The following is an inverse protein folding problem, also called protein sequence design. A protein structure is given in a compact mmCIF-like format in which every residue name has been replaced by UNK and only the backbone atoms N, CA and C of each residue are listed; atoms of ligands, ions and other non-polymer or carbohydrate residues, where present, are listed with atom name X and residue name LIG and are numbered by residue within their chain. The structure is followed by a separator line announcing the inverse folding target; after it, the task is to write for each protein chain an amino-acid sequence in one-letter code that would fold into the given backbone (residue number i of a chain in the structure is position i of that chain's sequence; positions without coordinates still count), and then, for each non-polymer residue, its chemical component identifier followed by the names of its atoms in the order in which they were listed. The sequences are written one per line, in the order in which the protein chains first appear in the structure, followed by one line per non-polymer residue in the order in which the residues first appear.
data_IF_559930242724
#
_entry.id   IF_559930242724
#
_cell.length_a   1.000
_cell.length_b   1.000
_cell.length_c   1.000
_cell.angle_alpha   90.00
_cell.angle_beta   90.00
_cell.angle_gamma   90.00
#
_symmetry.space_group_name_H-M   'P 1'
#
loop_
_entity.id
_entity.type
_entity.pdbx_description
1 polymer ?
#
# COMPACT_ATOMS: atom_id res chain seq x y z
N UNK A 1 -22.72 12.96 3.94
CA UNK A 1 -21.53 11.97 3.32
C UNK A 1 -20.63 11.86 4.34
N UNK A 2 -19.92 10.67 4.57
CA UNK A 2 -18.81 10.97 5.44
C UNK A 2 -17.98 11.85 5.00
N UNK A 3 -17.05 12.28 5.75
CA UNK A 3 -16.15 13.26 5.44
C UNK A 3 -15.00 11.80 5.16
N UNK A 4 -13.88 12.75 4.18
CA UNK A 4 -12.86 11.71 3.24
C UNK A 4 -12.23 11.33 4.28
N UNK A 5 -11.14 9.54 4.25
CA UNK A 5 -9.95 9.30 4.85
C UNK A 5 -9.00 10.49 5.08
N UNK A 6 -8.85 11.38 4.31
CA UNK A 6 -7.87 12.18 4.36
C UNK A 6 -8.12 13.18 5.27
N UNK A 7 -9.20 13.72 5.65
CA UNK A 7 -9.34 14.77 6.50
C UNK A 7 -10.01 13.90 7.94
N UNK A 8 -10.25 12.68 8.04
CA UNK A 8 -10.57 12.09 9.33
C UNK A 8 -9.14 12.25 10.31
N UNK A 9 -9.63 12.59 11.49
CA UNK A 9 -8.69 11.95 12.81
C UNK A 9 -8.42 10.34 12.97
N UNK A 10 -7.25 10.56 13.12
CA UNK A 10 -6.91 8.92 13.10
C UNK A 10 -8.23 8.35 13.99
N UNK A 11 -8.59 8.54 15.31
CA UNK A 11 -9.44 8.14 16.29
C UNK A 11 -10.74 7.67 15.34
N UNK A 12 -10.89 8.66 14.53
CA UNK A 12 -12.23 8.73 14.00
C UNK A 12 -12.16 7.86 12.75
N UNK A 13 -11.04 7.44 12.27
CA UNK A 13 -10.44 6.05 10.83
C UNK A 13 -10.83 4.58 11.72
N UNK A 14 -9.58 4.83 12.93
CA UNK A 14 -9.77 3.57 13.75
C UNK A 14 -10.99 2.92 14.48
N UNK A 15 -11.55 4.30 15.05
CA UNK A 15 -13.81 3.59 14.88
C UNK A 15 -14.35 2.97 14.63
N UNK A 16 -14.30 3.90 13.15
CA UNK A 16 -14.50 3.33 11.66
C UNK A 16 -14.14 1.95 11.64
N UNK A 17 -13.06 2.02 11.27
CA UNK A 17 -12.14 0.08 11.07
C UNK A 17 -12.89 -0.94 12.06
N UNK A 18 -12.76 -0.04 13.02
CA UNK A 18 -13.80 -1.39 14.33
C UNK A 18 -14.76 -1.49 14.12
N UNK A 19 -15.94 -0.73 13.94
CA UNK A 19 -17.47 -0.73 13.45
C UNK A 19 -17.44 -2.46 12.37
N UNK A 20 -19.19 -2.80 12.74
CA UNK A 20 -19.91 -3.52 12.39
C UNK A 20 -20.04 -2.96 10.58
N UNK A 21 -19.94 -1.86 10.24
CA UNK A 21 -19.91 -1.32 8.92
C UNK A 21 -19.00 -1.86 7.90
N UNK A 22 -19.37 -2.27 6.54
CA UNK A 22 -18.28 -2.99 5.61
C UNK A 22 -17.27 -2.19 5.37
N UNK A 23 -17.20 -0.79 5.64
CA UNK A 23 -16.08 -0.14 5.25
C UNK A 23 -15.87 0.81 5.87
N UNK A 24 -14.61 1.46 6.16
CA UNK A 24 -13.13 0.85 6.12
C UNK A 24 -12.90 -0.37 6.22
N UNK A 25 -12.73 -1.14 5.11
CA UNK A 25 -12.43 -2.60 4.89
C UNK A 25 -10.66 -2.64 5.12
N UNK A 26 -10.27 -4.11 4.54
CA UNK A 26 -8.60 -3.93 4.62
C UNK A 26 -7.80 -3.39 3.84
N UNK A 27 -8.07 -3.57 2.39
CA UNK A 27 -7.71 -2.27 1.42
C UNK A 27 -7.91 -1.04 1.75
N UNK A 28 -8.72 -0.52 2.41
CA UNK A 28 -8.20 1.01 2.90
C UNK A 28 -7.40 1.36 4.50
N UNK A 29 -7.70 -0.01 4.69
CA UNK A 29 -6.80 0.08 6.19
C UNK A 29 -5.36 -0.27 5.79
N UNK A 30 -5.49 -0.94 4.61
CA UNK A 30 -3.31 -1.13 4.29
C UNK A 30 -3.21 -0.27 3.78
N UNK A 31 -4.06 0.82 2.98
CA UNK A 31 -3.68 1.69 2.20
C UNK A 31 -3.29 3.17 2.93
N UNK A 32 -4.06 3.20 4.14
CA UNK A 32 -3.58 4.31 5.09
C UNK A 32 -2.13 3.91 5.92
N UNK A 33 -1.97 2.47 6.28
CA UNK A 33 -0.77 2.68 7.23
C UNK A 33 -0.09 2.57 5.56
N UNK A 34 0.10 2.23 4.84
CA UNK A 34 1.32 2.37 3.34
C UNK A 34 1.45 3.58 3.60
N UNK A 35 0.57 4.37 3.33
CA UNK A 35 0.74 5.99 3.41
C UNK A 35 1.60 6.10 4.26
N UNK A 36 1.70 6.08 5.63
CA UNK A 36 2.47 6.17 7.07
C UNK A 36 3.25 5.51 6.62
N UNK A 37 3.78 4.31 6.07
CA UNK A 37 4.92 3.73 5.98
C UNK A 37 5.95 4.84 4.88
N UNK A 38 5.23 5.05 3.53
CA UNK A 38 5.98 6.24 2.09
C UNK A 38 6.38 7.45 3.10
N UNK A 39 5.66 8.01 4.36
CA UNK A 39 5.84 9.39 4.89
C UNK A 39 6.79 8.94 5.95
N UNK A 40 7.26 7.67 6.43
CA UNK A 40 7.99 6.95 7.09
C UNK A 40 9.19 7.44 6.23
N UNK A 41 9.72 6.76 5.28
CA UNK A 41 10.58 6.28 4.12
C UNK A 41 11.22 8.04 3.82
N UNK A 42 10.31 8.75 3.59
CA UNK A 42 10.88 10.24 3.35
C UNK A 42 11.09 10.58 4.23
N UNK A 43 10.51 10.50 5.48
CA UNK A 43 11.77 10.99 6.60
C UNK A 43 12.92 11.13 6.56
N UNK A 44 12.92 9.15 5.96
CA UNK A 44 14.22 9.07 7.10
C UNK A 44 15.41 8.75 5.79
N UNK A 45 15.01 9.57 4.55
CA UNK A 45 15.73 9.99 3.35
C UNK A 45 16.25 11.47 3.61
N UNK A 46 15.29 12.42 4.08
CA UNK A 46 15.65 13.56 4.31
C UNK A 46 16.30 13.41 5.53
N UNK A 47 16.90 12.99 6.49
CA UNK A 47 17.44 12.90 7.85
C UNK A 47 18.68 12.21 7.05
N UNK A 48 18.63 11.33 6.62
CA UNK A 48 20.39 10.86 5.62
C UNK A 48 20.75 12.22 4.69
N UNK A 49 19.83 12.73 3.78
CA UNK A 49 20.54 13.81 3.16
C UNK A 49 21.40 15.00 3.63
N UNK A 50 21.07 15.07 4.80
CA UNK A 50 21.58 16.02 5.78
C UNK A 50 22.79 15.73 6.22
N UNK A 51 22.51 14.52 6.15
CA UNK A 51 24.39 13.86 7.17
C UNK A 51 25.61 13.90 5.95
N UNK A 52 26.57 14.91 6.63
CA UNK A 52 27.47 15.08 5.57
C UNK A 52 28.36 13.50 5.12
N UNK A 53 28.34 12.71 5.74
CA UNK A 53 28.62 11.17 5.37
C UNK A 53 27.91 11.09 3.44
N UNK A 54 26.70 11.41 3.57
CA UNK A 54 25.95 11.27 2.29
C UNK A 54 25.75 12.64 1.53
N UNK A 55 26.86 13.49 1.76
CA UNK A 55 26.79 14.60 0.85
C UNK A 55 26.38 14.82 -0.41
N UNK A 56 27.32 14.16 -0.99
CA UNK A 56 27.95 13.44 -2.64
C UNK A 56 26.45 12.79 -3.00
N UNK A 57 25.44 11.99 -2.43
CA UNK A 57 24.10 11.92 -2.69
C UNK A 57 23.18 12.24 -2.30
N UNK A 58 22.95 13.73 -1.67
CA UNK A 58 22.13 14.62 -1.40
C UNK A 58 21.14 14.32 -2.20
N UNK A 59 21.63 14.73 -3.44
CA UNK A 59 20.26 15.23 -4.66
C UNK A 59 19.65 13.51 -4.95
N UNK A 60 20.00 12.92 -5.17
CA UNK A 60 19.32 11.31 -5.23
C UNK A 60 18.75 11.19 -3.92
N UNK A 61 19.27 11.17 -2.62
CA UNK A 61 17.97 10.96 -1.36
C UNK A 61 17.00 12.00 -1.32
N UNK A 62 17.04 13.05 -2.45
CA UNK A 62 15.90 14.26 -2.11
C UNK A 62 14.98 13.94 -3.24
N UNK A 63 15.50 13.55 -4.34
CA UNK A 63 14.57 12.59 -5.14
C UNK A 63 13.75 11.67 -4.49
N UNK A 64 14.44 10.49 -4.45
CA UNK A 64 13.81 9.11 -3.65
C UNK A 64 12.36 10.06 -2.61
N UNK A 65 13.33 10.62 -1.62
CA UNK A 65 12.20 11.33 -0.77
C UNK A 65 10.89 11.62 -1.60
N UNK A 66 10.99 12.63 -2.30
CA UNK A 66 9.68 13.44 -3.22
C UNK A 66 9.04 11.98 -3.85
N UNK A 67 9.32 11.23 -4.68
CA UNK A 67 9.08 10.14 -5.38
C UNK A 67 7.92 9.29 -3.89
N UNK A 68 8.92 8.94 -2.77
CA UNK A 68 8.07 8.21 -1.66
C UNK A 68 6.72 9.41 -0.79
N UNK A 69 6.98 10.63 -1.13
CA UNK A 69 5.57 11.47 -0.58
C UNK A 69 4.69 12.05 -1.37
N UNK A 70 5.11 11.38 -2.93
CA UNK A 70 3.79 11.24 -4.13
C UNK A 70 3.25 9.97 -4.01
N UNK A 71 4.10 8.90 -3.78
CA UNK A 71 3.52 7.61 -3.72
C UNK A 71 2.43 7.05 -2.16
N UNK A 72 3.07 7.78 -1.19
CA UNK A 72 2.20 8.44 0.09
C UNK A 72 1.32 8.80 -0.10
N UNK A 73 0.69 9.65 -0.94
CA UNK A 73 -0.18 10.43 -1.58
C UNK A 73 -1.46 9.88 -2.35
N UNK A 74 -0.53 8.67 -3.14
CA UNK A 74 -1.44 7.85 -3.84
C UNK A 74 -2.32 6.61 -3.04
N UNK A 75 -1.61 6.46 -2.27
CA UNK A 75 -2.23 5.48 -1.17
C UNK A 75 -3.10 5.96 -0.60
N UNK A 76 -3.47 6.87 0.23
CA UNK A 76 -4.76 7.28 0.71
C UNK A 76 -5.89 8.03 -0.40
N UNK A 77 -5.51 7.98 -1.96
CA UNK A 77 -6.28 7.84 -2.91
C UNK A 77 -6.98 6.83 -3.06
N UNK A 78 -6.26 5.58 -3.18
CA UNK A 78 -6.67 4.39 -3.15
C UNK A 78 -7.62 3.85 -1.65
N UNK A 79 -7.55 4.45 -0.54
CA UNK A 79 -8.33 4.19 0.73
C UNK A 79 -9.55 4.65 0.27
N UNK A 80 -9.73 5.80 -0.55
CA UNK A 80 -11.01 6.48 -0.56
C UNK A 80 -11.50 5.73 -1.94
N UNK A 81 -10.83 5.71 -2.95
CA UNK A 81 -11.22 4.89 -3.71
C UNK A 81 -12.27 3.25 -4.19
N UNK A 82 -11.12 2.44 -2.80
CA UNK A 82 -11.78 1.35 -2.37
C UNK A 82 -12.95 1.53 -1.68
N UNK A 83 -13.10 2.53 -0.77
CA UNK A 83 -14.63 2.72 -0.07
C UNK A 83 -15.86 3.21 -0.98
N UNK A 84 -15.77 3.69 -2.21
CA UNK A 84 -16.43 4.72 -3.15
C UNK A 84 -16.50 3.28 -3.93
N UNK A 85 -15.41 2.47 -4.31
CA UNK A 85 -16.03 1.07 -5.14
C UNK A 85 -16.80 0.31 -4.63
N UNK A 86 -16.52 0.03 -3.02
CA UNK A 86 -17.60 -0.72 -2.29
C UNK A 86 -19.15 -0.24 -2.32
N UNK A 87 -19.33 0.88 -2.16
CA UNK A 87 -20.34 1.99 -2.13
C UNK A 87 -21.51 1.75 -3.66
N UNK A 88 -20.27 1.72 -4.53
CA UNK A 88 -20.88 1.49 -6.45
C UNK A 88 -21.66 0.39 -6.18
N UNK A 89 -20.96 -0.63 -6.03
CA UNK A 89 -21.07 -1.96 -5.95
C UNK A 89 -22.88 -2.25 -4.78
N UNK A 90 -22.77 -1.79 -3.56
CA UNK A 90 -24.03 -2.20 -3.03
C UNK A 90 -25.20 -1.37 -3.45
N UNK A 91 -24.89 -0.21 -4.19
CA UNK A 91 -25.65 0.77 -4.80
C UNK A 91 -26.42 0.35 -6.14
N UNK A 92 -25.52 -0.43 -7.25
CA UNK A 92 -25.97 -1.01 -8.14
C UNK A 92 -26.75 -2.57 -8.04
N UNK A 93 -26.52 -3.23 -6.59
CA UNK A 93 -26.97 -4.34 -6.27
C UNK A 93 -28.29 -3.97 -6.39
N UNK A 94 -28.85 -2.99 -5.67
CA UNK A 94 -29.95 -2.37 -5.47
C UNK A 94 -30.81 -1.77 -6.27
N UNK A 95 -30.58 -1.63 -7.99
CA UNK A 95 -30.94 -1.56 -8.98
C UNK A 95 -32.39 -2.15 -9.03
N UNK A 96 -33.72 -1.73 -9.73
CA UNK A 96 -33.87 -2.44 -10.08
C UNK A 96 -34.52 -3.91 -11.21
N UNK A 97 -35.23 -4.49 -11.37
CA UNK A 97 -34.64 -5.93 -12.25
C UNK A 97 -35.97 -6.54 -13.02
N UNK A 98 -37.20 -5.58 -12.91
CA UNK A 98 -38.51 -6.02 -13.42
C UNK A 98 -38.60 -6.48 -14.44
N UNK A 99 -37.70 -6.24 -15.54
CA UNK A 99 -38.15 -5.77 -17.10
C UNK A 99 -36.44 -5.91 -17.12
N UNK A 100 -36.37 -6.74 -18.92
CA UNK A 100 -35.15 -6.74 -19.35
C UNK A 100 -34.23 -5.74 -19.42
N UNK A 101 -34.64 -4.66 -19.60
CA UNK A 101 -34.00 -3.78 -19.88
C UNK A 101 -33.10 -3.23 -18.56
N UNK A 102 -33.96 -3.28 -17.15
CA UNK A 102 -33.66 -3.34 -15.82
C UNK A 102 -32.47 -4.05 -15.81
N UNK A 103 -32.50 -5.12 -16.04
CA UNK A 103 -31.91 -6.39 -15.83
C UNK A 103 -30.85 -6.12 -16.72
N UNK A 104 -30.58 -5.65 -17.46
CA UNK A 104 -29.13 -5.32 -17.93
C UNK A 104 -28.35 -3.63 -17.68
N UNK A 105 -28.99 -3.38 -17.40
CA UNK A 105 -28.76 -1.98 -16.81
C UNK A 105 -28.33 -2.12 -15.24
N UNK A 106 -28.64 -2.78 -14.71
CA UNK A 106 -28.54 -3.66 -13.04
C UNK A 106 -27.43 -3.98 -13.61
N UNK A 107 -27.09 -4.91 -14.12
CA UNK A 107 -25.84 -5.97 -14.74
C UNK A 107 -24.76 -5.36 -15.04
N UNK A 108 -24.91 -4.42 -16.07
CA UNK A 108 -23.62 -3.46 -16.74
C UNK A 108 -23.18 -2.68 -15.32
N UNK A 109 -23.77 -1.96 -14.64
CA UNK A 109 -23.79 -1.53 -13.76
C UNK A 109 -22.98 -2.06 -11.97
N UNK A 110 -23.61 -3.32 -11.97
CA UNK A 110 -22.80 -4.50 -11.10
C UNK A 110 -21.53 -4.76 -11.50
N UNK A 111 -21.45 -5.45 -12.90
CA UNK A 111 -19.93 -5.76 -13.50
C UNK A 111 -18.97 -4.45 -13.29
N UNK A 112 -19.50 -3.38 -13.63
CA UNK A 112 -18.40 -2.17 -13.62
C UNK A 112 -17.87 -1.55 -12.32
N UNK A 113 -18.56 -1.94 -11.29
CA UNK A 113 -18.45 -1.44 -10.03
C UNK A 113 -17.75 -2.87 -9.35
N UNK A 114 -18.25 -3.87 -9.39
CA UNK A 114 -17.11 -5.41 -9.13
C UNK A 114 -15.83 -5.04 -9.71
N UNK A 115 -15.38 -5.08 -10.91
CA UNK A 115 -14.54 -4.50 -11.49
C UNK A 115 -13.69 -3.79 -10.59
N UNK A 116 -13.91 -2.59 -10.59
CA UNK A 116 -13.26 -1.34 -9.47
C UNK A 116 -12.72 -2.26 -7.98
N UNK A 117 -13.72 -3.06 -7.61
CA UNK A 117 -13.19 -3.46 -6.34
C UNK A 117 -11.89 -4.95 -6.51
N UNK A 118 -11.61 -5.27 -7.76
CA UNK A 118 -10.48 -5.81 -8.10
C UNK A 118 -9.43 -5.22 -8.77
N UNK A 119 -9.42 -4.00 -9.22
CA UNK A 119 -8.25 -3.23 -9.94
C UNK A 119 -8.16 -1.93 -8.75
N UNK A 120 -8.59 -1.42 -8.03
CA UNK A 120 -7.93 -0.75 -6.67
C UNK A 120 -6.95 -1.33 -5.98
N UNK A 121 -7.54 -2.54 -5.23
CA UNK A 121 -6.05 -3.47 -4.69
C UNK A 121 -5.12 -3.66 -5.40
N UNK A 122 -5.08 -4.39 -7.19
CA UNK A 122 -3.93 -4.60 -7.67
C UNK A 122 -3.03 -3.29 -8.18
N UNK A 123 -3.82 -1.92 -8.13
CA UNK A 123 -3.24 -0.89 -8.25
C UNK A 123 -2.67 -0.55 -7.01
N UNK A 124 -3.09 -0.36 -5.70
CA UNK A 124 -2.45 -0.24 -4.54
C UNK A 124 -1.05 -1.33 -4.53
N UNK A 125 -2.01 -2.31 -4.75
CA UNK A 125 -0.33 -3.29 -4.58
C UNK A 125 1.02 -2.82 -5.66
N UNK A 126 0.63 -3.14 -6.72
CA UNK A 126 1.82 -2.13 -7.59
C UNK A 126 2.51 -1.28 -7.11
N UNK A 127 2.09 0.15 -6.62
CA UNK A 127 2.16 1.29 -5.79
C UNK A 127 3.15 0.75 -4.48
N UNK A 128 2.60 -0.10 -3.83
CA UNK A 128 3.59 -0.56 -2.29
C UNK A 128 4.57 -1.12 -3.24
N UNK A 129 4.96 -1.83 -3.97
CA UNK A 129 6.23 -2.74 -4.56
C UNK A 129 7.00 -1.48 -4.97
N UNK A 130 6.14 -0.23 -5.60
CA UNK A 130 7.01 0.86 -5.78
C UNK A 130 7.82 1.15 -4.58
N UNK A 131 7.07 1.52 -3.22
CA UNK A 131 7.57 1.52 -2.46
C UNK A 131 8.54 1.07 -1.69
N UNK A 132 8.47 -0.35 -2.31
CA UNK A 132 9.69 -1.35 -1.72
C UNK A 132 11.03 -1.26 -2.58
N UNK A 133 10.58 -0.46 -3.91
CA UNK A 133 12.00 -0.36 -4.36
C UNK A 133 12.67 0.55 -3.71
N UNK A 134 12.09 1.80 -3.58
CA UNK A 134 12.41 2.92 -2.91
C UNK A 134 12.98 2.53 -1.47
N UNK A 135 12.82 1.67 -0.84
CA UNK A 135 13.46 1.16 0.51
C UNK A 135 14.67 0.09 0.52
N UNK A 136 14.59 0.03 -1.07
CA UNK A 136 15.93 -1.05 -1.48
C UNK A 136 16.89 0.21 -1.91
N UNK A 137 16.72 1.03 -2.81
CA UNK A 137 17.65 1.96 -3.05
C UNK A 137 17.92 2.48 -1.71
N UNK A 138 17.10 3.31 -1.03
CA UNK A 138 18.03 4.02 0.11
C UNK A 138 18.69 3.30 1.27
N UNK A 139 18.43 1.37 1.20
CA UNK A 139 19.01 1.06 2.11
C UNK A 139 20.62 1.13 2.43
N UNK A 140 21.56 1.13 1.24
CA UNK A 140 22.64 1.46 1.65
C UNK A 140 23.31 3.31 1.90
N UNK A 141 22.39 4.07 1.79
CA UNK A 141 22.53 5.65 1.98
C UNK A 141 21.76 6.01 2.93
N UNK A 142 21.19 5.05 3.93
CA UNK A 142 20.41 5.24 5.34
C UNK A 142 20.74 5.65 6.29
N UNK A 143 21.15 6.71 7.11
CA UNK A 143 21.94 7.40 8.26
C UNK A 143 21.27 5.91 9.31
N UNK A 144 22.37 5.78 10.04
CA UNK A 144 22.52 5.03 11.16
C UNK A 144 20.96 5.03 12.17
N UNK A 145 20.76 6.45 12.66
CA UNK A 145 20.04 7.23 13.49
C UNK A 145 18.84 6.74 12.90
N UNK A 146 18.42 6.46 11.58
CA UNK A 146 17.03 6.07 11.47
C UNK A 146 17.08 4.89 10.38
N UNK A 147 17.88 3.78 10.48
CA UNK A 147 17.67 2.84 9.81
C UNK A 147 16.97 1.89 10.51
N UNK A 148 16.09 1.74 11.63
CA UNK A 148 15.01 1.20 12.53
C UNK A 148 13.71 1.99 11.63
N UNK A 149 13.67 2.91 11.50
CA UNK A 149 12.78 3.62 10.52
C UNK A 149 12.78 3.16 9.11
N UNK A 150 13.86 2.98 8.27
CA UNK A 150 13.80 1.96 7.15
C UNK A 150 13.39 0.67 7.10
N UNK A 151 13.44 0.35 7.99
CA UNK A 151 12.81 -1.49 8.57
C UNK A 151 11.62 -1.35 8.77
N UNK A 152 11.23 -0.33 9.56
CA UNK A 152 9.44 -0.45 9.80
C UNK A 152 9.11 -0.09 8.35
N UNK A 153 9.43 1.17 7.83
CA UNK A 153 8.33 1.33 6.47
C UNK A 153 8.35 0.07 5.42
N UNK A 154 9.30 -0.28 5.07
CA UNK A 154 9.61 -1.64 4.72
C UNK A 154 8.70 -2.66 4.84
N UNK A 155 8.73 -3.18 5.87
CA UNK A 155 7.65 -4.43 6.56
C UNK A 155 6.35 -4.28 6.56
N UNK A 156 6.15 -2.54 6.79
CA UNK A 156 4.95 -2.03 7.10
C UNK A 156 4.15 -1.92 5.11
N UNK A 157 5.05 -1.64 4.25
CA UNK A 157 4.85 -2.16 2.73
C UNK A 157 4.77 -3.49 2.52
N UNK A 158 5.87 -4.08 2.77
CA UNK A 158 5.72 -5.59 2.76
C UNK A 158 4.44 -6.20 2.85
N UNK A 159 3.66 -5.82 4.35
CA UNK A 159 2.76 -6.77 4.32
C UNK A 159 1.44 -5.66 3.89
N UNK A 160 1.20 -4.74 3.56
CA UNK A 160 0.53 -3.80 2.70
C UNK A 160 0.02 -4.51 1.50
N UNK A 161 1.04 -4.87 0.58
CA UNK A 161 1.38 -4.94 -0.45
C UNK A 161 0.54 -6.42 -0.36
N UNK A 162 1.04 -7.86 0.76
CA UNK A 162 0.09 -8.69 0.56
C UNK A 162 -1.58 -8.61 0.66
N UNK A 163 -1.47 -7.52 1.70
CA UNK A 163 -2.82 -7.75 2.01
C UNK A 163 -3.98 -7.04 0.78
N UNK A 164 -3.22 -6.01 -0.09
CA UNK A 164 -3.81 -6.09 -1.21
C UNK A 164 -4.03 -6.95 -2.18
N UNK A 165 -2.88 -8.27 -2.17
CA UNK A 165 -3.11 -9.12 -3.32
C UNK A 165 -4.24 -9.93 -2.60
N UNK A 166 -4.05 -10.35 -1.65
CA UNK A 166 -5.35 -10.57 -0.96
C UNK A 166 -6.63 -10.64 -0.80
N UNK A 167 -6.79 -9.52 -1.03
CA UNK A 167 -8.52 -8.49 -1.15
C UNK A 167 -8.14 -8.91 -2.75
N UNK A 168 -7.73 -8.53 -3.33
CA UNK A 168 -8.12 -8.73 -4.76
C UNK A 168 -8.61 -10.01 -5.49
N UNK A 169 -7.49 -11.09 -4.75
CA UNK A 169 -7.95 -12.55 -4.76
C UNK A 169 -9.21 -12.88 -4.47
N UNK A 170 -9.13 -12.38 -3.10
CA UNK A 170 -10.65 -12.45 -2.54
C UNK A 170 -11.69 -12.39 -3.46
N UNK A 171 -11.84 -10.76 -3.51
CA UNK A 171 -13.06 -9.80 -4.61
C UNK A 171 -13.19 -11.34 -5.69
N UNK A 172 -12.13 -11.49 -6.63
CA UNK A 172 -12.29 -12.01 -7.91
C UNK A 172 -12.79 -13.45 -7.78
N UNK A 173 -12.63 -14.16 -7.06
CA UNK A 173 -13.26 -15.35 -6.44
C UNK A 173 -15.11 -15.71 -5.86
N UNK A 174 -14.95 -14.82 -4.84
CA UNK A 174 -16.58 -14.38 -4.38
C UNK A 174 -17.46 -13.74 -5.61
N UNK A 175 -17.07 -12.65 -6.21
CA UNK A 175 -18.01 -12.38 -7.36
C UNK A 175 -18.11 -13.53 -8.65
N UNK A 176 -17.60 -14.83 -8.62
CA UNK A 176 -17.66 -15.65 -10.18
C UNK A 176 -17.46 -15.08 -10.94
N UNK A 177 -16.46 -14.13 -11.34
CA UNK A 177 -16.66 -13.09 -12.54
C UNK A 177 -15.74 -14.26 -13.55
N UNK A 178 -15.78 -13.71 -14.76
CA UNK A 178 -14.97 -14.11 -15.20
C UNK A 178 -13.51 -13.92 -15.78
N UNK A 179 -12.53 -14.33 -15.61
CA UNK A 179 -11.58 -14.24 -15.06
C UNK A 179 -10.63 -13.27 -16.15
N UNK A 180 -11.13 -13.66 -17.89
CA UNK A 180 -10.65 -13.54 -19.20
C UNK A 180 -10.06 -11.73 -18.85
N UNK A 181 -10.79 -10.88 -18.50
CA UNK A 181 -10.58 -9.36 -18.59
C UNK A 181 -9.19 -9.23 -17.87
N UNK A 182 -9.37 -9.83 -16.44
CA UNK A 182 -8.19 -9.68 -15.63
C UNK A 182 -7.12 -10.03 -15.97
N UNK A 183 -7.00 -11.36 -17.00
CA UNK A 183 -5.92 -12.30 -17.44
C UNK A 183 -4.30 -11.44 -17.45
N UNK A 184 -4.22 -10.69 -18.19
CA UNK A 184 -3.12 -9.88 -18.58
C UNK A 184 -2.92 -9.24 -17.21
N UNK A 185 -3.35 -8.60 -16.58
CA UNK A 185 -3.62 -7.57 -15.28
C UNK A 185 -2.62 -8.40 -14.07
N UNK A 186 -3.54 -10.03 -14.08
CA UNK A 186 -2.96 -11.56 -13.22
C UNK A 186 -1.39 -11.61 -13.37
N UNK A 187 -1.53 -12.00 -14.76
CA UNK A 187 0.07 -12.13 -15.81
C UNK A 187 1.45 -11.72 -15.23
N UNK A 188 1.24 -10.24 -15.40
CA UNK A 188 1.99 -9.49 -14.84
C UNK A 188 2.34 -9.39 -13.56
N UNK A 189 1.33 -10.12 -12.76
CA UNK A 189 1.45 -10.05 -11.42
C UNK A 189 3.01 -10.70 -10.39
N UNK A 190 2.92 -11.58 -11.15
CA UNK A 190 3.72 -12.80 -10.96
C UNK A 190 5.64 -11.88 -10.86
N UNK A 191 5.73 -11.14 -11.22
CA UNK A 191 6.91 -11.21 -11.88
C UNK A 191 7.05 -9.47 -10.97
N UNK A 192 6.35 -8.67 -10.81
CA UNK A 192 6.26 -7.82 -10.05
C UNK A 192 6.22 -7.92 -8.64
N UNK A 193 5.41 -8.88 -8.40
CA UNK A 193 5.30 -9.20 -6.51
C UNK A 193 6.66 -9.71 -6.25
N UNK A 194 7.27 -10.74 -7.25
CA UNK A 194 8.03 -11.63 -6.99
C UNK A 194 9.64 -10.26 -6.75
N UNK A 195 9.47 -9.23 -7.62
CA UNK A 195 10.64 -8.41 -7.79
C UNK A 195 10.17 -7.56 -6.12
N UNK A 196 9.55 -7.28 -5.63
CA UNK A 196 9.00 -6.69 -4.53
C UNK A 196 9.48 -7.07 -3.39
N UNK A 197 9.04 -8.43 -3.15
CA UNK A 197 9.67 -9.37 -1.95
C UNK A 197 11.43 -9.51 -2.16
N UNK A 198 12.15 -9.78 -3.48
CA UNK A 198 13.71 -8.99 -3.21
C UNK A 198 14.25 -7.95 -2.76
N UNK A 199 13.13 -6.55 -2.93
CA UNK A 199 13.46 -5.54 -2.43
C UNK A 199 13.18 -5.59 -0.98
N UNK A 200 12.45 -6.13 -0.73
CA UNK A 200 12.17 -5.82 1.09
C UNK A 200 12.65 -7.19 1.81
N UNK A 201 13.18 -7.91 0.93
CA UNK A 201 14.62 -8.77 1.71
C UNK A 201 15.34 -8.26 1.92
N UNK A 202 16.25 -7.44 0.69
CA UNK A 202 17.17 -6.75 0.33
C UNK A 202 17.45 -5.61 1.22
N UNK A 203 16.25 -4.62 1.59
CA UNK A 203 16.46 -3.59 2.57
C UNK A 203 16.46 -3.97 3.95
N UNK A 204 15.55 -5.11 4.33
CA UNK A 204 15.43 -5.86 5.37
C UNK A 204 16.87 -6.35 5.76
N UNK A 205 17.61 -7.27 5.08
CA UNK A 205 18.95 -7.69 5.64
C UNK A 205 19.82 -6.75 5.38
N UNK A 206 20.06 -5.72 5.31
CA UNK A 206 21.13 -4.36 4.89
C UNK A 206 20.74 -3.74 6.31
N UNK A 207 19.20 -3.36 6.64
CA UNK A 207 18.76 -3.01 8.58
C UNK A 207 19.32 -4.11 9.29
N UNK A 208 19.10 -5.42 9.19
CA UNK A 208 19.22 -6.28 10.22
C UNK A 208 21.05 -6.62 10.48
N UNK A 209 22.04 -6.22 9.41
CA UNK A 209 23.36 -5.86 9.11
C UNK A 209 23.90 -4.74 9.82
N UNK A 210 23.52 -3.64 9.66
CA UNK A 210 23.47 -2.50 10.22
C UNK A 210 23.42 -2.32 11.50
N UNK A 211 22.32 -2.57 12.00
CA UNK A 211 21.66 -3.06 13.54
C UNK A 211 22.64 -4.20 14.07
N UNK A 212 22.85 -4.93 13.72
CA UNK A 212 23.86 -6.15 14.29
C UNK A 212 25.23 -5.22 14.32
N UNK A 213 26.08 -4.48 13.59
CA UNK A 213 27.17 -4.09 13.75
C UNK A 213 27.41 -3.04 14.73
N UNK A 214 26.35 -2.49 15.66
CA UNK A 214 26.31 -1.72 16.74
C UNK A 214 26.84 -1.85 17.67
N UNK A 215 27.70 -1.05 18.29
CA UNK A 215 27.87 -1.68 19.46
C UNK A 215 27.37 -1.56 20.70
N UNK A 216 27.03 -3.56 20.97
CA UNK A 216 26.25 -3.73 21.90
C UNK A 216 26.40 -3.00 23.75
N UNK A 217 25.84 -2.03 24.01
CA UNK A 217 25.92 -1.80 25.16
C UNK A 217 25.82 -3.22 26.42
N UNK A 218 24.48 -4.45 25.87
CA UNK A 218 24.83 -5.50 26.82
C UNK A 218 25.81 -6.68 26.52
N UNK A 219 26.65 -6.53 25.68
CA UNK A 219 27.85 -7.45 25.14
C UNK A 219 28.43 -7.56 26.09
N UNK A 220 28.52 -6.28 27.00
CA UNK A 220 29.99 -6.33 27.76
C UNK A 220 30.00 -6.74 29.63
N UNK A 221 29.03 -7.67 29.67
CA UNK A 221 28.61 -8.45 31.29
C UNK A 221 28.66 -9.87 31.16
N UNK A 222 29.64 -10.28 30.28
CA UNK A 222 29.82 -11.82 30.26
C UNK A 222 30.76 -12.35 30.23
#
# INVERSE_FOLDING_TARGET
MAAPISESSLEQFRAAAASGDPTPAGVAVSAVSASFALGLLAKVLKVSARHKKFAASAPKLESLSDAARVESKRMLQFAEEDVSAFNAYVASSRLPQAGDREREERQRAVNAAVRKTIEIPLAAARSAATGLELCSDASGLTHVAVIADLGAATSLLAGAMRIFLLCADSNLRQLALDPQPFRELFAARAEWEQRANRYAESALKHVASVINSLPGKFARES
#
